data_IF_447005591652
#
_entry.id   IF_447005591652
#
_cell.length_a   1.000
_cell.length_b   1.000
_cell.length_c   1.000
_cell.angle_alpha   90.00
_cell.angle_beta   90.00
_cell.angle_gamma   90.00
#
_symmetry.space_group_name_H-M   'P 1'
#
loop_
_entity.id
_entity.type
_entity.pdbx_description
1 polymer ?
#
# COMPACT_ATOMS: atom_id res chain seq x y z
N UNK A 1 -4.67 9.03 -22.08
CA UNK A 1 -5.37 9.74 -21.03
C UNK A 1 -3.61 10.60 -20.32
N UNK A 2 -3.85 11.97 -19.71
CA UNK A 2 -3.45 13.24 -19.20
C UNK A 2 -2.81 13.09 -18.32
N UNK A 3 -2.14 13.72 -17.86
CA UNK A 3 -1.43 14.44 -16.76
C UNK A 3 -2.89 15.00 -15.77
N UNK A 4 -3.19 15.87 -16.13
CA UNK A 4 -4.90 16.79 -16.19
C UNK A 4 -5.89 15.48 -15.22
N UNK A 5 -5.98 14.58 -16.22
CA UNK A 5 -7.06 13.81 -16.04
C UNK A 5 -6.87 12.68 -14.60
N UNK A 6 -5.35 12.08 -14.30
CA UNK A 6 -5.05 11.82 -13.10
C UNK A 6 -5.31 12.94 -12.06
N UNK A 7 -4.56 14.30 -12.12
CA UNK A 7 -5.35 15.33 -10.78
C UNK A 7 -6.43 15.32 -10.48
N UNK A 8 -7.44 15.63 -11.72
CA UNK A 8 -8.86 14.94 -11.70
C UNK A 8 -9.27 14.14 -11.08
N UNK A 9 -9.21 13.11 -10.88
CA UNK A 9 -9.20 11.73 -10.63
C UNK A 9 -8.92 11.78 -8.92
N UNK A 10 -7.67 12.45 -8.56
CA UNK A 10 -7.34 12.26 -7.52
C UNK A 10 -8.68 13.30 -6.29
N UNK A 11 -8.04 14.43 -7.08
CA UNK A 11 -8.95 15.49 -6.01
C UNK A 11 -10.83 15.01 -6.26
N UNK A 12 -11.13 14.00 -7.18
CA UNK A 12 -12.64 14.02 -7.11
C UNK A 12 -12.71 12.80 -6.36
N UNK A 13 -12.13 11.71 -6.15
CA UNK A 13 -11.69 11.01 -4.99
C UNK A 13 -11.39 11.11 -3.82
N UNK A 14 -10.88 12.16 -3.37
CA UNK A 14 -10.72 12.39 -2.05
C UNK A 14 -11.92 13.17 -1.81
N UNK A 15 -12.83 13.72 -2.37
CA UNK A 15 -14.38 14.24 -2.31
C UNK A 15 -15.24 13.17 -2.09
N UNK A 16 -15.11 11.95 -2.82
CA UNK A 16 -16.23 10.98 -2.89
C UNK A 16 -15.94 10.32 -1.55
N UNK A 17 -14.49 10.14 -1.45
CA UNK A 17 -14.20 9.20 -0.41
C UNK A 17 -13.59 9.09 0.43
N UNK A 18 -13.07 9.83 0.75
CA UNK A 18 -11.78 10.83 2.19
C UNK A 18 -10.72 10.20 2.19
N UNK A 19 -10.08 9.31 0.51
CA UNK A 19 -8.95 8.68 0.86
C UNK A 19 -8.25 9.66 -0.51
N UNK A 20 -6.76 10.51 0.25
CA UNK A 20 -6.21 11.26 -0.31
C UNK A 20 -4.83 10.46 -0.70
N UNK A 21 -5.11 9.79 -2.33
CA UNK A 21 -4.01 9.54 -3.14
C UNK A 21 -2.86 10.39 -3.66
N UNK A 22 -2.53 11.68 -3.31
CA UNK A 22 -1.67 12.31 -3.97
C UNK A 22 -0.48 12.34 -3.62
N UNK A 23 -0.09 11.34 -2.40
CA UNK A 23 1.36 10.70 -1.82
C UNK A 23 2.06 9.68 -3.26
N UNK A 24 1.15 9.07 -4.69
CA UNK A 24 1.42 8.63 -4.63
C UNK A 24 2.06 9.11 -6.10
N UNK A 25 2.84 8.28 -6.67
CA UNK A 25 3.61 9.03 -7.91
C UNK A 25 2.62 8.81 -9.09
N UNK A 26 2.18 9.71 -9.95
CA UNK A 26 1.49 9.94 -11.06
C UNK A 26 1.45 8.84 -11.94
N UNK A 27 2.95 8.79 -12.41
CA UNK A 27 2.79 7.46 -13.32
C UNK A 27 2.56 5.95 -12.81
N UNK A 28 2.85 5.77 -11.30
CA UNK A 28 1.62 4.69 -10.51
C UNK A 28 0.82 4.64 -10.50
N UNK A 29 -0.59 5.28 -10.36
CA UNK A 29 -1.30 5.50 -10.49
C UNK A 29 -2.31 5.36 -11.63
N UNK A 30 -1.63 6.34 -13.19
CA UNK A 30 -1.98 5.51 -13.86
C UNK A 30 -1.90 4.54 -14.61
N UNK A 31 -0.84 3.84 -14.29
CA UNK A 31 -0.44 2.43 -14.66
C UNK A 31 -1.90 1.54 -13.77
N UNK A 32 -2.11 1.85 -12.95
CA UNK A 32 -2.97 0.86 -12.34
C UNK A 32 -4.10 1.04 -12.40
N UNK A 33 -4.65 2.62 -12.73
CA UNK A 33 -5.95 3.25 -13.54
C UNK A 33 -6.03 2.23 -14.91
N UNK A 34 -5.07 2.77 -15.69
CA UNK A 34 -5.53 2.07 -16.96
C UNK A 34 -5.33 0.35 -16.59
N UNK A 35 -4.47 -0.38 -16.46
CA UNK A 35 -4.71 -1.76 -15.66
C UNK A 35 -6.52 -2.21 -15.42
N UNK A 36 -6.81 -1.22 -14.85
CA UNK A 36 -8.59 -1.40 -14.20
C UNK A 36 -9.39 -1.10 -14.81
N UNK A 37 -9.26 0.12 -15.91
CA UNK A 37 -10.16 0.66 -16.96
C UNK A 37 -10.18 -0.86 -17.98
N UNK A 38 -8.61 -1.18 -18.39
CA UNK A 38 -8.68 -2.52 -19.42
C UNK A 38 -9.79 -3.99 -18.75
N UNK A 39 -9.37 -4.21 -17.61
CA UNK A 39 -10.60 -4.96 -16.98
C UNK A 39 -11.74 -5.23 -17.10
N UNK A 40 -12.24 -3.74 -17.21
CA UNK A 40 -13.47 -3.42 -17.40
C UNK A 40 -14.38 -2.94 -18.59
N UNK A 41 -13.09 -2.97 -19.31
CA UNK A 41 -13.69 -3.02 -20.55
C UNK A 41 -13.83 -1.91 -21.56
N UNK A 42 -13.26 -0.62 -20.31
CA UNK A 42 -13.56 1.02 -20.37
C UNK A 42 -12.44 1.62 -21.15
N UNK A 43 -12.91 2.89 -22.41
CA UNK A 43 -11.76 3.24 -23.06
C UNK A 43 -11.35 4.80 -22.89
N UNK A 44 -12.67 4.75 -22.26
CA UNK A 44 -12.39 6.65 -21.29
C UNK A 44 -12.47 6.07 -19.93
N UNK A 45 -11.16 7.50 -19.01
CA UNK A 45 -11.10 7.57 -17.62
C UNK A 45 -12.69 8.08 -16.97
N UNK A 46 -13.44 9.15 -18.00
CA UNK A 46 -14.93 9.43 -17.19
C UNK A 46 -15.58 8.10 -17.07
N UNK A 47 -16.15 7.67 -18.15
CA UNK A 47 -16.65 5.86 -17.80
C UNK A 47 -16.23 5.47 -16.61
N UNK A 48 -14.59 4.90 -16.36
CA UNK A 48 -14.19 4.46 -15.09
C UNK A 48 -14.59 5.36 -13.93
N UNK A 49 -14.68 6.55 -14.10
CA UNK A 49 -14.53 7.59 -12.58
C UNK A 49 -16.62 7.28 -12.00
N UNK A 50 -17.07 7.50 -13.62
CA UNK A 50 -18.84 6.74 -13.18
C UNK A 50 -19.02 5.42 -12.70
N UNK A 51 -18.13 4.56 -13.18
CA UNK A 51 -18.57 3.11 -12.46
C UNK A 51 -17.52 3.13 -10.77
N UNK A 52 -16.31 3.55 -10.74
CA UNK A 52 -15.86 3.22 -9.85
C UNK A 52 -16.51 4.00 -8.16
N UNK A 53 -17.51 5.41 -9.15
CA UNK A 53 -17.95 6.11 -7.86
C UNK A 53 -19.23 5.40 -7.01
N UNK A 54 -19.73 4.42 -8.39
CA UNK A 54 -21.32 3.47 -8.31
C UNK A 54 -21.18 2.36 -7.44
N UNK A 55 -20.10 1.69 -8.13
CA UNK A 55 -19.53 0.15 -7.71
C UNK A 55 -18.33 -0.23 -6.49
N UNK A 56 -18.79 0.12 -5.14
CA UNK A 56 -17.93 -0.71 -4.14
C UNK A 56 -16.93 -1.75 -4.55
N UNK A 57 -17.51 -2.55 -5.14
CA UNK A 57 -16.59 -3.93 -5.45
C UNK A 57 -15.74 -3.64 -6.65
N UNK A 58 -15.73 -2.52 -7.47
CA UNK A 58 -14.98 -2.25 -8.28
C UNK A 58 -13.63 -1.23 -7.62
N UNK A 59 -14.22 -0.07 -6.66
CA UNK A 59 -13.58 0.32 -5.71
C UNK A 59 -12.49 -0.48 -4.82
N UNK A 60 -12.82 -1.36 -4.46
CA UNK A 60 -12.17 -2.12 -3.60
C UNK A 60 -10.81 -2.83 -4.54
N UNK A 61 -11.53 -3.23 -5.35
CA UNK A 61 -10.30 -3.70 -6.60
C UNK A 61 -9.28 -2.92 -6.88
N UNK A 62 -10.05 -0.98 -7.49
CA UNK A 62 -8.78 -0.59 -7.56
C UNK A 62 -7.46 -0.37 -6.49
N UNK A 63 -8.42 -0.10 -5.00
CA UNK A 63 -7.81 -0.12 -3.83
C UNK A 63 -6.81 -1.54 -3.77
N UNK A 64 -7.21 -2.37 -3.89
CA UNK A 64 -5.98 -3.34 -3.79
C UNK A 64 -4.77 -3.49 -4.94
N UNK A 65 -4.80 -2.77 -5.91
CA UNK A 65 -4.15 -2.62 -6.79
C UNK A 65 -2.87 -1.31 -6.22
N UNK A 66 -3.25 -0.47 -5.62
CA UNK A 66 -3.06 0.32 -5.32
C UNK A 66 -2.19 -0.34 -3.72
N UNK A 67 -2.26 -1.24 -2.92
CA UNK A 67 -1.67 -1.87 -1.87
C UNK A 67 -0.73 -2.66 -2.77
N UNK A 68 0.74 -3.08 -2.05
CA UNK A 68 1.78 -3.78 -2.38
C UNK A 68 1.33 -4.83 -0.89
N UNK A 69 0.35 -5.68 -1.50
CA UNK A 69 -0.09 -6.95 -0.74
C UNK A 69 1.01 -8.43 -0.72
N UNK A 70 2.08 -7.79 -1.21
CA UNK A 70 3.33 -8.47 -1.25
C UNK A 70 3.82 -9.01 0.08
N UNK A 71 3.43 -9.94 0.75
CA UNK A 71 4.56 -10.05 2.45
C UNK A 71 4.73 -11.94 2.07
N UNK A 72 6.23 -12.29 2.53
CA UNK A 72 6.72 -13.38 2.75
C UNK A 72 7.13 -13.38 3.73
N UNK A 73 7.01 -14.63 4.47
CA UNK A 73 7.69 -15.62 5.70
C UNK A 73 9.65 -14.63 5.37
N UNK A 74 9.89 -14.28 6.11
CA UNK A 74 11.47 -13.77 6.57
C UNK A 74 11.87 -12.84 5.33
N UNK A 75 11.07 -11.95 4.38
CA UNK A 75 11.26 -11.16 3.60
C UNK A 75 12.98 -10.84 3.33
N UNK A 76 13.01 -9.96 4.02
CA UNK A 76 14.35 -9.96 4.09
C UNK A 76 15.66 -10.73 4.78
N UNK A 77 15.84 -11.55 4.36
CA UNK A 77 16.35 -12.65 5.76
C UNK A 77 17.76 -12.51 6.40
N UNK A 78 18.17 -11.65 5.61
CA UNK A 78 19.52 -10.80 6.07
C UNK A 78 19.20 -9.96 7.35
N UNK A 79 18.31 -9.42 7.49
CA UNK A 79 17.86 -8.44 8.44
C UNK A 79 17.31 -9.49 9.60
N UNK A 80 16.97 -9.99 9.52
CA UNK A 80 16.56 -11.29 10.51
C UNK A 80 18.04 -12.53 11.06
N UNK A 81 18.60 -12.63 10.18
CA UNK A 81 19.99 -13.07 10.57
C UNK A 81 20.76 -11.78 11.24
N UNK A 82 21.25 -11.04 11.12
CA UNK A 82 21.85 -9.74 11.77
C UNK A 82 20.94 -9.62 13.32
N UNK A 83 19.32 -9.55 12.88
CA UNK A 83 19.03 -9.21 14.21
C UNK A 83 19.19 -10.15 15.39
N UNK A 84 19.09 -11.71 15.31
CA UNK A 84 19.66 -12.81 15.57
C UNK A 84 20.78 -12.58 16.58
N UNK A 85 21.64 -12.43 15.31
CA UNK A 85 23.14 -12.16 15.80
C UNK A 85 23.59 -11.31 16.64
N UNK A 86 23.20 -10.20 16.38
CA UNK A 86 23.75 -8.88 17.08
C UNK A 86 22.31 -8.29 17.88
N UNK A 87 21.44 -8.15 17.39
CA UNK A 87 20.71 -7.40 18.36
C UNK A 87 19.63 -8.17 19.54
N UNK A 88 19.43 -9.37 18.91
CA UNK A 88 18.90 -10.05 20.20
C UNK A 88 19.43 -10.76 21.39
N UNK A 89 20.90 -10.67 20.87
CA UNK A 89 21.70 -11.24 21.93
C UNK A 89 22.45 -9.64 23.12
N UNK A 90 22.51 -8.95 22.53
CA UNK A 90 22.46 -7.71 23.15
C UNK A 90 20.85 -7.26 24.20
N UNK A 91 20.57 -7.49 23.21
CA UNK A 91 18.80 -7.13 24.64
C UNK A 91 18.65 -8.29 25.38
N UNK A 92 19.18 -9.44 25.24
CA UNK A 92 19.71 -10.76 25.97
C UNK A 92 20.31 -10.21 27.53
N UNK A 93 21.76 -10.23 26.98
CA UNK A 93 22.45 -9.65 27.83
C UNK A 93 22.18 -8.53 28.67
N UNK A 94 21.56 -7.68 28.21
CA UNK A 94 21.03 -6.32 28.87
C UNK A 94 19.90 -6.15 30.00
N UNK A 95 19.26 -7.97 29.49
CA UNK A 95 17.88 -8.23 30.66
C UNK A 95 18.61 -9.19 31.67
N UNK A 96 19.83 -9.78 31.53
CA UNK A 96 20.08 -11.09 32.32
C UNK A 96 20.49 -9.96 33.73
N UNK A 97 21.02 -8.88 33.40
CA UNK A 97 21.38 -7.89 34.65
C UNK A 97 20.03 -7.29 35.54
N UNK A 98 18.60 -6.97 34.38
CA UNK A 98 17.69 -6.08 34.82
C UNK A 98 16.80 -7.10 35.90
N UNK A 99 16.10 -6.14 36.11
CA UNK A 99 14.43 -6.63 37.04
C UNK A 99 13.62 -7.87 36.27
N UNK A 100 13.54 -7.28 34.69
CA UNK A 100 12.45 -8.06 34.22
C UNK A 100 13.19 -8.75 32.59
N UNK A 101 13.25 -10.30 32.36
CA UNK A 101 13.68 -10.94 31.81
C UNK A 101 12.51 -10.61 30.39
N UNK A 102 11.15 -10.14 30.00
CA UNK A 102 10.50 -10.52 29.15
C UNK A 102 10.85 -9.06 28.05
N UNK A 103 10.85 -9.41 26.98
CA UNK A 103 11.12 -8.61 25.51
C UNK A 103 10.15 -8.86 24.73
N UNK A 104 9.72 -7.34 24.76
CA UNK A 104 8.72 -6.86 23.78
C UNK A 104 9.06 -6.51 22.03
N UNK A 105 8.60 -7.10 21.34
CA UNK A 105 8.88 -6.84 20.00
C UNK A 105 7.87 -6.24 19.74
N UNK A 106 7.45 -5.12 18.63
CA UNK A 106 6.78 -4.78 17.91
C UNK A 106 7.17 -4.75 16.47
N UNK A 107 5.88 -4.95 15.34
CA UNK A 107 5.63 -5.60 14.25
C UNK A 107 5.13 -4.72 13.51
#
# INVERSE_FOLDING_TARGET
MEKEEIKAFITMFRRARGIDLSSYRENFLFRRLSHRMKLCNLDSLAEYLSRIKKNDEEFNKFLDTLAINVSQFFRDSEVFYYFRKYCLKDIIGRKESGASKTIRIWS
#
